data_IF_521821859854
#
_entry.id   IF_521821859854
#
_cell.length_a   1.000
_cell.length_b   1.000
_cell.length_c   1.000
_cell.angle_alpha   90.00
_cell.angle_beta   90.00
_cell.angle_gamma   90.00
#
_symmetry.space_group_name_H-M   'P 1'
#
loop_
_entity.id
_entity.type
_entity.pdbx_description
1 polymer ?
#
# COMPACT_ATOMS: atom_id res chain seq x y z
N UNK A 1 18.28 -11.98 19.00
CA UNK A 1 18.50 -12.89 18.19
C UNK A 1 17.34 -13.86 18.84
N UNK A 2 16.63 -14.39 18.49
CA UNK A 2 15.54 -14.85 19.36
C UNK A 2 14.84 -15.78 17.80
N UNK A 3 14.76 -16.97 17.80
CA UNK A 3 14.61 -17.98 17.39
C UNK A 3 13.12 -18.08 16.80
N UNK A 4 12.44 -18.08 16.19
CA UNK A 4 11.11 -18.29 15.85
C UNK A 4 10.73 -18.20 14.69
N UNK A 5 11.05 -19.11 13.57
CA UNK A 5 10.77 -19.62 12.57
C UNK A 5 10.46 -21.16 12.39
N UNK A 6 10.63 -21.95 13.85
CA UNK A 6 10.59 -23.15 13.30
C UNK A 6 9.19 -23.63 14.30
N UNK A 7 8.62 -23.34 13.72
CA UNK A 7 7.37 -24.38 13.77
C UNK A 7 7.26 -25.22 12.30
N UNK A 8 7.93 -26.57 12.06
CA UNK A 8 7.96 -27.01 11.08
C UNK A 8 6.74 -27.73 10.48
N UNK A 9 5.83 -26.90 9.66
CA UNK A 9 5.00 -27.85 9.50
C UNK A 9 5.32 -29.38 8.81
N UNK A 10 4.37 -30.36 8.53
CA UNK A 10 5.01 -31.52 7.42
C UNK A 10 5.06 -30.97 6.27
N UNK A 11 4.71 -29.33 6.05
CA UNK A 11 4.84 -29.04 4.47
C UNK A 11 6.09 -28.23 4.37
N UNK A 12 7.21 -28.05 3.75
CA UNK A 12 7.51 -27.15 3.46
C UNK A 12 7.18 -26.21 2.28
N UNK A 13 6.70 -25.08 3.31
CA UNK A 13 6.36 -24.09 2.35
C UNK A 13 7.13 -23.30 1.50
N UNK A 14 7.24 -23.09 0.13
CA UNK A 14 7.78 -22.25 -0.55
C UNK A 14 8.48 -20.70 0.54
N UNK A 15 9.74 -20.78 0.40
CA UNK A 15 10.71 -19.95 1.04
C UNK A 15 10.38 -18.58 -0.15
N UNK A 16 9.80 -17.70 0.47
CA UNK A 16 9.20 -16.32 -0.07
C UNK A 16 10.40 -14.94 -0.08
N UNK A 17 11.30 -14.31 -0.91
CA UNK A 17 12.22 -13.54 -0.28
C UNK A 17 11.56 -11.93 -0.24
N UNK A 18 12.30 -11.15 0.65
CA UNK A 18 12.02 -9.80 0.36
C UNK A 18 11.49 -8.85 -0.85
N UNK A 19 12.55 -9.82 -1.88
CA UNK A 19 12.32 -8.83 -2.79
C UNK A 19 11.45 -9.49 -3.90
N UNK A 20 11.00 -10.62 -3.76
CA UNK A 20 9.75 -11.59 -4.21
C UNK A 20 8.62 -10.99 -3.58
N UNK A 21 8.28 -10.54 -2.65
CA UNK A 21 7.10 -9.94 -1.91
C UNK A 21 7.32 -8.46 -2.66
N UNK A 22 8.31 -7.75 -2.46
CA UNK A 22 8.62 -6.02 -3.30
C UNK A 22 8.02 -6.56 -4.80
N UNK A 23 8.62 -7.33 -5.37
CA UNK A 23 8.53 -7.98 -6.76
C UNK A 23 6.57 -7.66 -6.94
N UNK A 24 5.78 -8.55 -6.11
CA UNK A 24 4.48 -9.01 -6.08
C UNK A 24 3.74 -8.04 -6.00
N UNK A 25 3.81 -7.32 -4.50
CA UNK A 25 3.57 -6.08 -4.54
C UNK A 25 3.34 -4.43 -5.73
N UNK A 26 4.78 -4.53 -6.29
CA UNK A 26 4.66 -3.75 -7.61
C UNK A 26 3.90 -4.45 -8.59
N UNK A 27 3.66 -5.44 -9.01
CA UNK A 27 3.18 -5.77 -9.80
C UNK A 27 1.91 -5.53 -10.09
N UNK A 28 1.54 -6.30 -8.56
CA UNK A 28 -0.24 -5.82 -8.32
C UNK A 28 -0.76 -4.71 -8.52
N UNK A 29 0.18 -3.19 -7.58
CA UNK A 29 -0.06 -2.02 -7.72
C UNK A 29 0.19 -1.64 -8.94
N UNK A 30 0.87 -1.82 -9.86
CA UNK A 30 0.58 -1.39 -11.33
C UNK A 30 -0.05 -2.36 -12.34
N UNK A 31 -0.61 -2.92 -11.99
CA UNK A 31 -2.44 -4.02 -12.39
C UNK A 31 -3.30 -2.88 -12.25
N UNK A 32 -3.41 -2.32 -11.15
CA UNK A 32 -4.54 -1.51 -10.13
C UNK A 32 -4.46 0.02 -11.04
N UNK A 33 -3.20 0.67 -10.88
CA UNK A 33 -2.75 1.56 -11.61
C UNK A 33 -3.23 1.66 -12.91
N UNK A 34 -3.01 0.32 -14.09
CA UNK A 34 -3.15 0.21 -15.33
C UNK A 34 -5.06 0.13 -15.39
N UNK A 35 -5.74 -0.40 -14.64
CA UNK A 35 -7.09 -0.43 -14.47
C UNK A 35 -7.72 1.06 -13.98
N UNK A 36 -6.89 2.16 -13.46
CA UNK A 36 -7.28 3.10 -13.30
C UNK A 36 -6.94 3.97 -14.12
N UNK A 37 -5.94 4.21 -14.33
CA UNK A 37 -5.17 5.46 -15.79
C UNK A 37 -6.13 4.53 -17.34
N UNK A 38 -5.92 3.40 -17.40
CA UNK A 38 -5.88 3.60 -18.61
C UNK A 38 -7.34 2.87 -19.05
N UNK A 39 -7.93 2.22 -18.05
CA UNK A 39 -9.51 1.49 -18.64
C UNK A 39 -10.52 2.24 -17.77
N UNK A 40 -10.17 2.87 -16.99
CA UNK A 40 -11.25 3.98 -16.10
C UNK A 40 -10.95 5.62 -16.64
N UNK A 41 -9.99 5.87 -16.60
CA UNK A 41 -9.97 7.43 -17.24
C UNK A 41 -9.73 7.49 -18.85
N UNK A 42 -8.44 6.65 -19.37
CA UNK A 42 -8.68 6.44 -20.82
C UNK A 42 -9.65 5.95 -21.69
N UNK A 43 -10.04 4.78 -21.94
CA UNK A 43 -10.69 4.27 -22.72
C UNK A 43 -12.58 4.60 -22.15
N UNK A 44 -12.88 4.38 -20.99
CA UNK A 44 -14.55 4.65 -20.55
C UNK A 44 -14.66 6.42 -20.41
N UNK A 45 -13.41 6.84 -19.61
CA UNK A 45 -13.97 8.50 -19.62
C UNK A 45 -14.79 9.05 -18.25
N UNK A 46 -14.72 8.35 -17.31
CA UNK A 46 -15.94 7.82 -16.34
C UNK A 46 -16.35 9.30 -15.87
N UNK A 47 -15.11 10.37 -15.93
CA UNK A 47 -15.35 11.72 -15.18
C UNK A 47 -16.00 12.30 -16.30
N UNK A 48 -16.06 12.08 -17.52
CA UNK A 48 -17.60 12.84 -18.15
C UNK A 48 -18.94 12.78 -18.18
N UNK A 49 -19.13 11.55 -17.45
CA UNK A 49 -20.57 11.03 -17.40
C UNK A 49 -20.98 10.90 -15.85
N UNK A 50 -22.14 11.32 -15.50
CA UNK A 50 -22.78 11.15 -14.49
C UNK A 50 -23.51 10.28 -14.24
N UNK A 51 -23.64 9.54 -12.87
CA UNK A 51 -23.80 7.66 -12.14
C UNK A 51 -24.81 7.35 -12.86
N UNK A 52 -25.75 8.07 -13.84
CA UNK A 52 -27.41 7.64 -14.30
C UNK A 52 -26.72 7.67 -15.45
N UNK A 53 -25.60 8.58 -16.15
CA UNK A 53 -25.33 8.37 -17.93
C UNK A 53 -24.23 7.32 -18.06
N UNK A 54 -23.71 7.07 -16.97
CA UNK A 54 -22.42 5.75 -16.70
C UNK A 54 -23.27 4.37 -17.07
N UNK A 55 -24.31 4.39 -16.01
CA UNK A 55 -25.04 3.18 -15.69
C UNK A 55 -26.02 2.97 -17.12
N UNK A 56 -26.29 4.09 -17.80
CA UNK A 56 -26.74 3.61 -19.06
C UNK A 56 -26.04 3.23 -20.49
N UNK A 57 -24.56 3.78 -20.23
CA UNK A 57 -23.93 3.17 -21.10
C UNK A 57 -23.56 1.82 -20.82
N UNK A 58 -23.45 1.58 -19.50
CA UNK A 58 -22.86 -0.23 -19.66
C UNK A 58 -24.43 -0.67 -19.75
N UNK A 59 -25.62 -0.39 -19.93
CA UNK A 59 -26.57 -1.14 -20.37
C UNK A 59 -26.67 -1.65 -21.73
N UNK A 60 -26.36 -0.38 -22.62
CA UNK A 60 -26.32 -0.12 -24.10
C UNK A 60 -25.30 -0.78 -24.42
N UNK A 61 -23.82 -0.27 -24.10
CA UNK A 61 -22.79 -0.91 -24.95
C UNK A 61 -22.22 -2.01 -23.80
N UNK A 62 -22.26 -3.20 -24.45
CA UNK A 62 -21.28 -4.70 -23.96
C UNK A 62 -20.01 -4.38 -24.28
N UNK A 63 -19.22 -3.71 -24.44
CA UNK A 63 -17.72 -3.32 -24.63
C UNK A 63 -17.50 -2.40 -23.47
N UNK A 64 -18.19 -1.83 -23.24
CA UNK A 64 -17.96 -0.82 -22.15
C UNK A 64 -18.22 -1.44 -20.72
N UNK A 65 -19.29 -2.37 -20.98
CA UNK A 65 -19.78 -3.24 -19.59
C UNK A 65 -18.81 -4.38 -19.71
N UNK A 66 -17.87 -4.92 -20.73
CA UNK A 66 -16.41 -5.53 -20.39
C UNK A 66 -15.28 -4.54 -20.14
N UNK A 67 -15.07 -3.40 -20.38
CA UNK A 67 -14.13 -2.59 -20.06
C UNK A 67 -14.07 -2.38 -18.71
N UNK A 68 -15.24 -2.10 -18.24
CA UNK A 68 -15.22 -1.45 -16.45
C UNK A 68 -15.36 -3.03 -15.68
N UNK A 69 -15.36 -3.92 -16.12
CA UNK A 69 -15.48 -5.05 -15.95
C UNK A 69 -13.69 -5.97 -15.38
N UNK A 70 -13.22 -5.65 -16.58
CA UNK A 70 -11.66 -5.46 -16.57
C UNK A 70 -10.95 -4.37 -15.77
N UNK A 71 -11.41 -3.23 -15.57
CA UNK A 71 -10.69 -2.28 -14.59
C UNK A 71 -10.91 -2.51 -13.37
N UNK A 72 -12.31 -3.08 -12.89
CA UNK A 72 -12.53 -3.31 -11.58
C UNK A 72 -11.65 -4.40 -11.10
N UNK A 73 -11.95 -5.59 -12.15
CA UNK A 73 -10.69 -6.49 -11.37
C UNK A 73 -9.27 -6.08 -11.75
N UNK A 74 -9.03 -5.62 -12.30
CA UNK A 74 -7.39 -5.24 -12.52
C UNK A 74 -7.19 -3.57 -10.96
N UNK A 75 -8.16 -3.19 -10.26
CA UNK A 75 -8.14 -2.24 -9.28
C UNK A 75 -8.27 -3.00 -8.10
N UNK A 76 -9.17 -4.28 -7.77
CA UNK A 76 -9.16 -5.56 -6.99
C UNK A 76 -7.67 -5.86 -6.59
N UNK A 77 -6.95 -6.25 -7.82
CA UNK A 77 -5.72 -6.46 -7.53
C UNK A 77 -4.55 -5.83 -6.89
N UNK A 78 -5.12 -4.35 -6.93
CA UNK A 78 -4.05 -3.19 -6.09
C UNK A 78 -4.05 -3.05 -4.29
N UNK A 79 -5.50 -4.54 -4.08
CA UNK A 79 -5.71 -4.35 -2.55
C UNK A 79 -4.68 -5.47 -2.10
N UNK A 80 -4.11 -6.22 -3.10
CA UNK A 80 -2.84 -7.19 -2.36
C UNK A 80 -1.35 -7.02 -2.13
N UNK A 81 -1.10 -5.96 -2.43
CA UNK A 81 -0.14 -4.88 -2.57
C UNK A 81 0.26 -4.23 -1.10
N UNK A 82 -1.58 -3.35 -0.56
CA UNK A 82 -1.18 -2.90 0.59
C UNK A 82 -0.78 -3.64 1.89
N UNK A 83 -1.26 -4.33 1.84
CA UNK A 83 -0.64 -5.30 3.68
C UNK A 83 0.72 -6.00 3.47
N UNK A 84 1.32 -6.02 2.30
CA UNK A 84 2.51 -6.29 2.07
C UNK A 84 3.37 -5.11 2.32
N UNK A 85 2.87 -3.80 1.47
CA UNK A 85 3.85 -3.06 1.57
C UNK A 85 3.76 -2.65 3.03
N UNK A 86 2.60 -2.43 4.06
CA UNK A 86 2.68 -2.22 5.38
C UNK A 86 3.45 -3.43 6.18
N UNK A 87 3.53 -4.39 5.65
CA UNK A 87 4.63 -5.11 6.32
C UNK A 87 6.01 -5.13 6.36
N UNK A 88 6.49 -4.88 5.23
CA UNK A 88 7.67 -4.63 4.28
C UNK A 88 8.34 -3.24 4.95
N UNK A 89 7.35 -2.26 5.36
CA UNK A 89 7.44 -0.98 5.94
C UNK A 89 7.66 -1.41 6.91
N UNK A 90 7.28 -1.82 7.74
CA UNK A 90 7.49 -2.28 9.44
C UNK A 90 8.58 -2.67 9.38
N UNK A 91 8.78 -4.07 8.76
CA UNK A 91 10.21 -4.15 8.61
C UNK A 91 11.62 -3.92 8.05
N UNK A 92 11.50 -3.14 7.35
CA UNK A 92 12.07 -2.23 6.87
C UNK A 92 12.61 -1.11 8.44
N UNK A 93 11.85 -0.50 8.92
CA UNK A 93 12.06 0.15 10.10
C UNK A 93 12.44 -0.56 11.43
N UNK A 94 12.49 -1.53 11.48
CA UNK A 94 12.94 -2.90 12.81
C UNK A 94 14.49 -2.66 12.48
N UNK A 95 14.86 -2.71 11.23
CA UNK A 95 15.80 -2.98 10.61
C UNK A 95 16.97 -2.21 10.19
N UNK A 96 16.03 -0.84 10.00
CA UNK A 96 16.98 0.64 9.60
C UNK A 96 17.60 1.15 10.95
N UNK A 97 19.07 1.77 10.79
CA UNK A 97 19.63 2.60 11.97
C UNK A 97 18.92 3.96 11.88
N UNK A 98 19.20 4.60 10.70
CA UNK A 98 19.12 5.60 10.47
C UNK A 98 17.45 6.11 9.57
N UNK A 99 16.35 6.29 10.43
CA UNK A 99 15.12 6.53 10.42
C UNK A 99 14.66 7.79 9.65
N UNK A 100 15.91 8.64 9.70
CA UNK A 100 15.57 10.08 9.25
C UNK A 100 15.99 10.29 7.76
N UNK A 101 17.43 9.45 7.14
CA UNK A 101 17.29 9.23 5.83
C UNK A 101 16.41 8.24 5.31
N UNK A 102 16.09 7.38 5.81
CA UNK A 102 14.35 6.45 5.37
C UNK A 102 12.96 7.57 5.20
N UNK A 103 12.87 8.16 5.89
CA UNK A 103 11.71 8.99 5.97
C UNK A 103 12.19 10.46 5.28
N UNK A 104 13.24 10.77 4.68
CA UNK A 104 13.78 11.90 3.77
C UNK A 104 13.36 11.37 2.25
N UNK A 105 13.81 9.95 1.98
CA UNK A 105 13.93 9.07 0.67
C UNK A 105 12.56 9.01 0.71
N UNK A 106 11.47 8.46 1.30
CA UNK A 106 10.01 8.45 0.81
C UNK A 106 9.60 9.31 0.76
N UNK A 107 9.93 10.63 1.09
CA UNK A 107 8.94 12.16 1.25
C UNK A 107 9.84 12.50 -0.22
N UNK A 108 10.91 12.10 -0.34
CA UNK A 108 10.87 12.82 -1.78
C UNK A 108 10.76 12.35 -2.65
N UNK A 109 10.21 11.19 -2.53
CA UNK A 109 9.90 10.03 -3.79
C UNK A 109 8.59 10.53 -3.67
N UNK A 110 7.53 11.00 -2.65
CA UNK A 110 6.47 11.21 -2.70
C UNK A 110 5.91 12.36 -3.19
N UNK A 111 6.88 13.18 -2.99
CA UNK A 111 6.53 14.60 -3.52
C UNK A 111 7.02 14.82 -5.31
N UNK A 112 8.07 14.04 -5.75
CA UNK A 112 8.45 13.65 -7.10
C UNK A 112 7.28 12.60 -8.30
N UNK A 113 6.68 12.06 -7.45
CA UNK A 113 5.47 10.96 -7.75
C UNK A 113 4.23 11.46 -7.69
N UNK A 114 3.81 12.74 -6.81
CA UNK A 114 2.66 13.67 -6.78
C UNK A 114 2.29 13.98 -8.17
N UNK A 115 2.98 14.54 -9.49
CA UNK A 115 2.69 15.25 -10.57
C UNK A 115 2.65 13.49 -11.36
N UNK A 116 3.12 12.56 -11.47
CA UNK A 116 3.10 11.26 -12.24
C UNK A 116 1.82 10.84 -11.59
N UNK A 117 1.21 10.25 -10.23
CA UNK A 117 0.43 10.39 -9.99
C UNK A 117 -1.32 11.25 -10.06
N UNK A 118 -1.20 12.63 -10.18
CA UNK A 118 -2.27 12.88 -10.50
C UNK A 118 -2.08 13.24 -11.93
N UNK A 119 -1.40 12.74 -12.79
CA UNK A 119 -1.75 12.68 -14.68
C UNK A 119 -2.50 11.21 -14.35
N UNK A 120 -1.70 10.54 -13.98
CA UNK A 120 -2.32 8.50 -13.92
C UNK A 120 -4.03 8.47 -13.56
N UNK A 121 -4.45 9.53 -12.27
CA UNK A 121 -5.53 9.19 -11.46
C UNK A 121 -6.53 9.99 -11.99
N UNK A 122 -6.20 11.31 -11.76
CA UNK A 122 -7.24 12.70 -12.32
C UNK A 122 -6.64 13.59 -14.01
N UNK A 123 -5.93 12.48 -13.98
CA UNK A 123 -5.71 13.63 -16.16
C UNK A 123 -5.28 14.71 -16.22
N UNK A 124 -5.04 15.38 -15.19
CA UNK A 124 -4.31 16.68 -14.59
C UNK A 124 -2.87 16.66 -14.17
N UNK A 125 -2.00 17.69 -14.28
CA UNK A 125 -0.63 18.16 -13.56
C UNK A 125 -0.82 18.32 -12.22
N UNK A 126 -1.70 18.93 -11.75
CA UNK A 126 -1.49 19.17 -10.61
C UNK A 126 -3.36 19.15 -9.66
N UNK A 127 -3.47 17.84 -8.53
CA UNK A 127 -4.45 17.97 -7.93
C UNK A 127 -4.57 17.30 -6.75
N UNK A 128 -5.18 18.45 -5.62
CA UNK A 128 -5.00 18.47 -4.41
C UNK A 128 -6.09 17.99 -3.80
N UNK A 129 -6.77 16.91 -4.81
CA UNK A 129 -8.09 16.03 -4.23
C UNK A 129 -7.59 14.70 -3.64
N UNK A 130 -6.47 14.05 -3.52
CA UNK A 130 -5.77 13.14 -3.22
C UNK A 130 -4.59 13.07 -3.14
N UNK A 131 -3.81 12.30 -2.72
CA UNK A 131 -2.17 12.18 -2.39
C UNK A 131 -1.76 10.63 -2.92
N UNK A 132 -0.76 10.58 -3.61
CA UNK A 132 -0.26 9.32 -3.80
C UNK A 132 0.03 8.53 -2.51
N UNK A 133 0.09 7.01 -2.66
CA UNK A 133 0.63 6.57 -1.54
C UNK A 133 2.15 6.37 -0.68
N UNK A 134 2.80 6.70 -1.17
CA UNK A 134 4.29 7.41 -0.31
C UNK A 134 3.89 7.96 0.29
N UNK A 135 2.85 8.73 0.36
CA UNK A 135 2.64 9.71 1.32
C UNK A 135 1.71 9.33 3.03
N UNK A 136 1.12 7.77 2.38
CA UNK A 136 0.61 6.90 3.87
C UNK A 136 1.54 6.70 4.07
N UNK A 137 2.90 5.97 3.31
CA UNK A 137 4.14 5.34 4.00
C UNK A 137 4.83 6.35 4.88
N UNK A 138 4.71 7.47 4.54
CA UNK A 138 5.79 8.46 5.10
C UNK A 138 4.95 9.09 6.85
N UNK A 139 3.80 8.90 6.84
CA UNK A 139 3.04 9.11 7.89
C UNK A 139 2.91 7.92 8.82
N UNK A 140 2.74 7.12 8.09
CA UNK A 140 2.70 5.33 8.72
C UNK A 140 4.47 5.29 9.14
N UNK A 141 5.57 5.68 8.57
CA UNK A 141 6.77 5.94 9.08
C UNK A 141 6.90 6.21 10.17
N UNK A 142 6.65 7.89 9.96
CA UNK A 142 6.29 8.74 11.25
C UNK A 142 5.47 8.23 12.71
N UNK A 143 4.55 7.52 12.23
CA UNK A 143 3.65 6.71 13.41
C UNK A 143 4.65 5.81 13.96
N UNK A 144 5.27 5.05 13.19
CA UNK A 144 5.85 3.83 14.05
C UNK A 144 7.16 4.43 14.94
N UNK A 145 7.97 5.80 14.51
CA UNK A 145 8.66 6.20 14.88
C UNK A 145 7.99 6.84 16.75
N UNK A 146 7.05 7.55 16.26
CA UNK A 146 6.58 7.82 17.61
C UNK A 146 6.11 6.71 18.71
N UNK A 147 5.29 5.65 18.03
CA UNK A 147 5.08 4.50 18.73
C UNK A 147 6.29 3.71 19.68
N UNK A 148 7.36 4.23 19.04
CA UNK A 148 8.94 3.33 19.60
C UNK A 148 9.23 4.40 20.45
N UNK A 149 9.17 5.66 20.29
CA UNK A 149 9.06 6.60 21.66
C UNK A 149 8.38 6.48 22.80
N UNK A 150 7.17 5.96 22.55
CA UNK A 150 6.31 5.80 23.56
C UNK A 150 6.56 4.40 24.22
N UNK A 151 7.32 3.52 23.63
CA UNK A 151 7.20 1.87 23.90
C UNK A 151 7.41 1.65 25.25
N UNK A 152 8.33 2.26 26.02
CA UNK A 152 9.31 1.87 27.12
C UNK A 152 7.64 2.43 28.26
N UNK A 153 6.81 3.46 28.26
CA UNK A 153 5.84 4.13 28.47
C UNK A 153 5.07 2.66 29.21
N UNK A 154 4.89 2.10 31.03
CA UNK A 154 3.97 1.77 30.85
C UNK A 154 2.73 1.75 31.43
N UNK A 155 1.73 0.76 31.87
CA UNK A 155 0.41 1.47 32.06
C UNK A 155 -0.62 2.21 31.70
N UNK A 156 -1.62 2.53 31.85
CA UNK A 156 -2.83 3.43 31.29
C UNK A 156 -2.22 4.33 30.06
N UNK A 157 -0.96 5.40 30.92
CA UNK A 157 -0.29 6.27 30.24
C UNK A 157 0.04 6.08 28.93
N UNK A 158 0.81 4.73 29.10
CA UNK A 158 1.25 4.05 27.68
C UNK A 158 0.17 3.70 26.79
N UNK A 159 -0.92 2.83 27.25
CA UNK A 159 -1.87 2.57 26.01
C UNK A 159 -2.48 3.82 25.57
N UNK A 160 -2.70 4.78 26.39
CA UNK A 160 -3.41 6.14 25.77
C UNK A 160 -2.51 7.34 25.02
N UNK A 161 -1.19 7.12 25.20
CA UNK A 161 -0.29 7.58 24.06
C UNK A 161 -0.16 6.84 22.81
N UNK A 162 -0.01 5.29 22.80
CA UNK A 162 0.16 4.28 21.60
C UNK A 162 -1.25 5.00 20.89
N UNK A 163 -2.27 4.61 21.71
CA UNK A 163 -3.65 4.97 20.69
C UNK A 163 -3.72 6.48 20.26
N UNK A 164 -3.19 7.69 20.95
CA UNK A 164 -3.67 9.02 20.64
C UNK A 164 -2.35 8.75 19.28
N UNK A 165 -1.28 8.41 19.45
CA UNK A 165 -0.09 8.16 17.92
C UNK A 165 -0.70 7.63 16.89
N UNK A 166 -1.58 6.43 17.00
CA UNK A 166 -2.13 5.80 15.70
C UNK A 166 -3.54 6.79 15.55
N UNK A 167 -4.35 7.14 16.45
CA UNK A 167 -5.06 8.18 16.21
C UNK A 167 -5.05 9.67 15.16
N UNK A 168 -3.99 10.32 15.59
CA UNK A 168 -3.24 11.49 15.39
C UNK A 168 -2.71 10.85 13.61
N UNK A 169 -2.33 9.47 13.73
CA UNK A 169 -1.41 8.86 12.02
C UNK A 169 -3.03 8.99 11.26
N UNK A 170 -3.56 8.22 11.78
CA UNK A 170 -4.97 8.25 11.07
C UNK A 170 -5.68 9.52 10.34
N UNK A 171 -5.28 10.64 11.67
CA UNK A 171 -6.18 12.11 11.53
C UNK A 171 -5.91 12.39 10.04
N UNK A 172 -4.28 12.42 10.25
CA UNK A 172 -3.13 12.85 9.08
C UNK A 172 -3.52 12.60 7.90
N UNK A 173 -3.82 11.11 7.56
CA UNK A 173 -3.85 10.23 6.50
C UNK A 173 -5.30 10.47 5.71
N UNK A 174 -6.03 10.60 6.98
CA UNK A 174 -7.70 10.91 6.69
C UNK A 174 -7.27 12.63 5.66
N UNK A 175 -6.99 13.46 6.34
CA UNK A 175 -6.71 14.69 5.97
C UNK A 175 -5.83 14.94 4.52
N UNK A 176 -5.02 14.41 4.37
CA UNK A 176 -3.71 14.20 2.94
C UNK A 176 -4.84 13.91 1.95
N UNK A 177 -6.24 12.23 2.59
CA UNK A 177 -6.25 12.00 1.33
C UNK A 177 -5.45 11.10 0.37
N UNK A 178 -4.42 10.00 1.37
CA UNK A 178 -3.20 9.53 1.06
C UNK A 178 -3.95 8.11 0.24
N UNK A 179 -3.79 8.01 -0.75
CA UNK A 179 -4.11 6.29 -1.33
C UNK A 179 -3.80 5.30 -0.47
N UNK A 180 -4.90 4.56 -0.49
CA UNK A 180 -4.12 3.49 0.62
C UNK A 180 -4.03 3.94 2.24
N UNK A 181 -4.94 4.76 2.81
CA UNK A 181 -3.76 5.44 3.54
C UNK A 181 -4.17 5.04 4.70
N UNK A 182 -5.70 4.65 5.31
CA UNK A 182 -6.49 4.06 6.18
C UNK A 182 -5.93 2.81 6.48
N UNK A 183 -5.90 2.01 5.67
CA UNK A 183 -5.94 0.59 5.84
C UNK A 183 -4.39 0.40 6.10
N UNK A 184 -3.50 1.04 5.16
CA UNK A 184 -1.95 0.90 5.72
C UNK A 184 -1.57 0.97 7.00
N UNK A 185 -2.08 2.24 7.51
CA UNK A 185 -1.90 2.78 8.76
C UNK A 185 -2.01 2.52 9.61
N UNK A 186 -3.38 1.43 9.76
CA UNK A 186 -3.66 0.94 10.77
C UNK A 186 -2.89 -0.91 10.43
N UNK A 187 -2.75 -1.39 9.56
CA UNK A 187 -1.67 -2.36 9.45
C UNK A 187 -0.77 -2.39 10.13
N UNK A 188 0.19 -1.58 9.84
CA UNK A 188 1.42 -0.90 9.91
C UNK A 188 1.41 -0.49 11.46
N UNK A 189 0.20 -0.25 12.46
CA UNK A 189 0.22 -0.15 13.62
C UNK A 189 0.57 -1.42 14.34
N UNK A 190 -0.59 -2.52 13.32
CA UNK A 190 -0.86 -3.55 14.01
C UNK A 190 0.65 -4.49 13.78
N UNK A 191 1.12 -4.36 12.53
CA UNK A 191 2.49 -5.29 12.58
C UNK A 191 3.55 -4.92 13.68
N UNK A 192 3.59 -3.19 13.93
CA UNK A 192 4.77 -3.04 15.24
C UNK A 192 3.86 -3.52 16.40
N UNK A 193 2.81 -3.40 16.64
CA UNK A 193 2.24 -3.23 17.96
C UNK A 193 2.40 -4.95 18.80
N UNK A 194 1.64 -5.62 17.45
CA UNK A 194 1.39 -6.96 18.11
C UNK A 194 2.71 -8.00 17.63
N UNK A 195 3.80 -7.67 17.20
CA UNK A 195 5.28 -7.78 16.15
C UNK A 195 5.24 -9.07 17.57
N UNK A 196 5.27 -9.49 18.87
CA UNK A 196 5.60 -10.34 19.53
C UNK A 196 4.03 -11.42 19.45
N UNK A 197 2.97 -10.97 19.22
CA UNK A 197 1.93 -12.01 19.22
C UNK A 197 1.61 -12.42 18.12
N UNK A 198 2.33 -13.22 17.72
CA UNK A 198 1.57 -13.93 16.13
C UNK A 198 0.24 -13.75 15.50
N UNK A 199 -0.29 -14.89 17.25
CA UNK A 199 -1.79 -14.69 16.69
C UNK A 199 -2.60 -13.41 16.37
N UNK A 200 -2.67 -12.59 17.37
CA UNK A 200 -3.51 -11.11 17.36
C UNK A 200 -3.06 -10.30 16.11
N UNK A 201 -1.68 -10.33 15.68
CA UNK A 201 -1.21 -9.93 14.15
C UNK A 201 -1.96 -10.41 13.42
N UNK A 202 -1.79 -11.39 13.18
CA UNK A 202 -2.24 -12.17 12.05
C UNK A 202 -4.14 -11.98 11.97
N UNK A 203 -4.49 -12.40 13.28
CA UNK A 203 -6.38 -11.93 13.61
C UNK A 203 -6.59 -10.91 12.84
N UNK A 204 -6.00 -9.18 13.49
CA UNK A 204 -6.15 -8.04 13.34
C UNK A 204 -5.70 -7.88 12.27
N UNK A 205 -4.52 -8.06 11.50
CA UNK A 205 -3.80 -7.95 10.38
C UNK A 205 -5.03 -8.67 8.89
N UNK A 206 -5.70 -9.61 8.81
CA UNK A 206 -6.83 -9.79 8.11
C UNK A 206 -7.91 -9.22 8.05
N UNK A 207 -8.35 -8.95 9.29
CA UNK A 207 -10.23 -8.31 9.77
C UNK A 207 -9.67 -6.70 9.04
N UNK A 208 -8.39 -6.07 9.13
CA UNK A 208 -8.11 -4.46 8.72
C UNK A 208 -7.64 -4.49 7.26
N UNK A 209 -7.14 -5.87 6.84
CA UNK A 209 -7.18 -5.90 4.97
C UNK A 209 -8.12 -6.38 4.42
N UNK A 210 -9.55 -6.60 4.85
CA UNK A 210 -10.66 -6.44 4.56
C UNK A 210 -11.13 -5.08 4.21
N UNK A 211 -10.84 -4.17 4.59
CA UNK A 211 -11.32 -3.04 3.77
C UNK A 211 -10.33 -2.69 2.41
N UNK A 212 -9.80 -3.76 1.71
CA UNK A 212 -9.87 -3.64 0.45
C UNK A 212 -9.98 -5.46 0.44
N UNK A 213 -11.33 -6.14 -0.52
CA UNK A 213 -11.53 -7.49 -0.39
C UNK A 213 -10.39 -8.42 -1.04
N UNK A 214 -9.42 -8.00 -1.70
CA UNK A 214 -8.01 -8.82 -1.99
C UNK A 214 -7.27 -9.09 -1.11
N UNK A 215 -6.87 -8.02 0.14
CA UNK A 215 -5.87 -7.69 0.94
C UNK A 215 -5.68 -9.07 2.09
N UNK A 216 -6.88 -10.12 2.30
CA UNK A 216 -6.28 -10.99 3.28
C UNK A 216 -6.01 -12.24 2.39
N UNK A 217 -5.75 -11.91 0.86
CA UNK A 217 -5.46 -12.77 0.59
C UNK A 217 -3.47 -12.82 0.48
N UNK A 218 -2.68 -11.66 0.65
CA UNK A 218 -1.46 -11.02 0.44
C UNK A 218 -0.68 -12.02 1.54
N UNK A 219 -1.50 -12.07 2.56
CA UNK A 219 -1.30 -12.79 4.27
C UNK A 219 -0.55 -14.17 3.83
N UNK A 220 -0.84 -14.98 3.01
CA UNK A 220 -0.10 -16.08 2.62
C UNK A 220 0.99 -15.90 2.00
N UNK A 221 1.27 -14.50 1.53
CA UNK A 221 2.72 -14.45 0.87
C UNK A 221 3.69 -14.01 1.90
N UNK A 222 2.98 -13.15 2.72
CA UNK A 222 3.64 -12.84 4.32
C UNK A 222 4.04 -14.00 4.97
N UNK A 223 3.12 -14.84 5.52
CA UNK A 223 3.41 -15.98 5.85
C UNK A 223 4.38 -17.24 5.33
N UNK A 224 4.68 -16.70 3.81
CA UNK A 224 5.86 -17.56 3.16
C UNK A 224 7.06 -16.92 3.38
N UNK A 225 7.33 -15.85 4.00
CA UNK A 225 8.42 -14.80 3.67
C UNK A 225 9.61 -15.46 4.69
N UNK A 226 10.45 -15.38 4.40
CA UNK A 226 12.03 -16.12 5.16
C UNK A 226 12.85 -15.54 6.10
N UNK A 227 11.96 -14.20 6.66
CA UNK A 227 12.67 -13.59 7.40
C UNK A 227 13.95 -12.58 7.37
N UNK A 228 14.56 -13.00 6.51
CA UNK A 228 15.73 -12.76 5.75
C UNK A 228 15.96 -11.79 4.60
N UNK A 229 16.16 -10.41 5.27
CA UNK A 229 16.27 -9.31 4.44
C UNK A 229 17.58 -9.13 3.25
N UNK A 230 17.26 -10.51 2.28
CA UNK A 230 18.43 -10.30 1.28
C UNK A 230 17.91 -9.86 0.38
N UNK A 231 18.15 -8.17 -0.16
CA UNK A 231 17.88 -7.56 -1.12
C UNK A 231 18.83 -7.72 -2.15
N UNK A 232 18.65 -8.84 -3.19
CA UNK A 232 19.48 -8.71 -4.35
C UNK A 232 19.14 -7.68 -5.15
N UNK A 233 18.09 -6.74 -5.33
CA UNK A 233 17.89 -5.91 -6.00
C UNK A 233 17.71 -4.73 -5.28
N UNK A 234 19.05 -3.88 -6.13
CA UNK A 234 19.11 -2.48 -5.60
C UNK A 234 18.30 -1.67 -4.89
N UNK A 235 17.51 -1.30 -4.22
CA UNK A 235 16.88 -0.50 -3.54
C UNK A 235 16.38 0.88 -4.15
N UNK A 236 17.00 1.33 -5.32
CA UNK A 236 16.65 2.50 -6.21
C UNK A 236 16.12 2.31 -7.06
N UNK A 237 16.25 0.95 -7.59
CA UNK A 237 14.99 0.08 -9.05
C UNK A 237 13.53 0.16 -8.37
N UNK A 238 13.66 0.10 -6.96
CA UNK A 238 11.61 0.02 -6.67
C UNK A 238 11.32 1.50 -6.38
N UNK A 239 12.15 2.32 -5.95
CA UNK A 239 12.33 3.75 -5.69
C UNK A 239 11.92 5.02 -7.23
N UNK A 240 12.50 4.23 -7.99
CA UNK A 240 12.25 4.48 -9.35
C UNK A 240 11.35 3.82 -10.26
N UNK A 241 10.80 2.96 -9.80
CA UNK A 241 9.45 2.43 -10.39
C UNK A 241 8.21 2.61 -10.25
N UNK A 242 7.96 3.14 -9.05
CA UNK A 242 7.09 4.36 -8.47
C UNK A 242 6.61 5.52 -9.23
N UNK A 243 7.75 6.07 -9.54
CA UNK A 243 7.15 7.26 -10.16
C UNK A 243 7.30 6.92 -11.88
N UNK A 244 7.93 5.90 -12.29
CA UNK A 244 8.22 5.57 -13.61
C UNK A 244 6.77 5.28 -14.56
N UNK A 245 5.93 3.71 -13.86
CA UNK A 245 5.34 3.17 -13.74
C UNK A 245 4.23 3.85 -13.56
N UNK A 246 4.02 5.17 -12.66
CA UNK A 246 2.91 6.04 -13.17
C UNK A 246 3.10 6.90 -14.21
N UNK A 247 3.85 7.45 -14.21
CA UNK A 247 4.13 7.95 -15.50
C UNK A 247 3.95 7.46 -16.85
N UNK A 248 4.57 6.17 -17.33
CA UNK A 248 4.10 5.04 -18.51
C UNK A 248 2.63 4.97 -18.58
N UNK A 249 1.77 4.54 -17.52
CA UNK A 249 0.37 4.40 -17.59
C UNK A 249 -0.26 5.63 -17.93
N UNK A 250 -0.06 6.95 -16.98
CA UNK A 250 -1.06 8.09 -17.34
C UNK A 250 -0.68 8.30 -18.75
N UNK A 251 0.83 8.37 -18.98
CA UNK A 251 0.91 8.52 -20.97
C UNK A 251 -0.38 7.73 -22.15
N UNK A 252 0.06 6.29 -21.52
CA UNK A 252 -0.95 5.34 -22.60
C UNK A 252 -1.95 5.56 -21.90
N UNK A 253 -2.69 6.04 -20.72
CA UNK A 253 -4.38 6.30 -20.97
C UNK A 253 -4.63 8.03 -21.27
N UNK A 254 -4.04 8.57 -20.99
CA UNK A 254 -4.19 9.46 -22.07
C UNK A 254 -3.74 9.99 -23.52
N UNK A 255 -3.30 8.97 -24.14
CA UNK A 255 -3.10 8.73 -25.36
C UNK A 255 -4.56 7.97 -26.13
N UNK A 256 -5.36 7.35 -25.34
CA UNK A 256 -6.37 6.47 -25.59
C UNK A 256 -8.09 7.24 -25.32
#
# INVERSE_FOLDING_TARGET
MGDFYRRTPAWRLPEITADGLKGFACVTMALSTAGIAVVEKGLLKIDQYTQEQFSQLLAEDSRAMFQAGVGSVLQLLGGLAVPIFAFLLVEGFMHTSDYRRYLASILVFALVSEVPYDLAVYQKTWDLRGQNALFSLAVSLLMLYFLRMVEEKRGIGGILARLLVVFCAVAWVAFLRAGYGLCLVLLAAIFYLFRESSGWKMALGIVVSLLYVTGPLAFYGIWCYDGERKDRIPKYVYYAFYPLHLLVLAGVGMAV
#
